data_IF_500501755457
#
_entry.id   IF_500501755457
#
_cell.length_a   1.000
_cell.length_b   1.000
_cell.length_c   1.000
_cell.angle_alpha   90.00
_cell.angle_beta   90.00
_cell.angle_gamma   90.00
#
_symmetry.space_group_name_H-M   'P 1'
#
loop_
_entity.id
_entity.type
_entity.pdbx_description
1 polymer ?
#
# COMPACT_ATOMS: atom_id res chain seq x y z
N UNK A 1 -20.17 -6.10 -3.46
CA UNK A 1 -18.49 -6.46 -3.67
C UNK A 1 -18.06 -5.82 -2.29
N UNK A 2 -17.68 -6.98 -1.40
CA UNK A 2 -17.35 -5.91 -0.28
C UNK A 2 -15.83 -5.03 -0.67
N UNK A 3 -15.67 -3.97 -0.19
CA UNK A 3 -14.69 -3.21 -0.30
C UNK A 3 -13.32 -4.37 0.02
N UNK A 4 -11.91 -3.56 -0.55
CA UNK A 4 -10.63 -4.02 0.19
C UNK A 4 -10.28 -3.85 1.59
N UNK A 5 -11.24 -2.42 2.56
CA UNK A 5 -10.56 -2.61 3.77
C UNK A 5 -11.55 -3.48 4.23
N UNK A 6 -13.23 -3.87 4.07
CA UNK A 6 -14.26 -4.99 4.54
C UNK A 6 -13.28 -6.11 4.91
N UNK A 7 -12.52 -6.79 3.92
CA UNK A 7 -11.71 -7.24 4.50
C UNK A 7 -10.44 -7.81 5.59
N UNK A 8 -9.90 -6.72 5.14
CA UNK A 8 -8.39 -6.59 5.99
C UNK A 8 -9.23 -6.40 7.92
N UNK A 9 -10.27 -5.62 8.05
CA UNK A 9 -11.04 -5.76 9.12
C UNK A 9 -10.86 -6.88 10.11
N UNK A 10 -10.21 -6.64 11.42
CA UNK A 10 -11.03 -7.71 12.66
C UNK A 10 -12.63 -7.87 12.52
N UNK A 11 -12.98 -8.86 13.51
CA UNK A 11 -14.28 -8.83 14.17
C UNK A 11 -13.83 -9.01 15.46
N UNK A 12 -14.61 -8.76 16.71
CA UNK A 12 -14.08 -8.58 18.06
C UNK A 12 -13.95 -10.06 18.43
N UNK A 13 -14.48 -11.25 17.42
CA UNK A 13 -14.34 -12.61 17.73
C UNK A 13 -12.79 -13.25 17.46
N UNK A 14 -12.53 -12.42 16.11
CA UNK A 14 -11.31 -12.84 15.71
C UNK A 14 -10.15 -12.40 16.40
N UNK A 15 -10.02 -11.16 17.22
CA UNK A 15 -9.36 -10.67 18.63
C UNK A 15 -9.61 -11.64 19.65
N UNK A 16 -10.43 -11.95 19.84
CA UNK A 16 -10.70 -13.09 21.32
C UNK A 16 -9.93 -14.20 20.84
N UNK A 17 -9.76 -14.79 19.90
CA UNK A 17 -9.30 -16.14 19.40
C UNK A 17 -7.79 -15.62 19.46
N UNK A 18 -7.21 -14.72 18.69
CA UNK A 18 -6.02 -14.25 18.49
C UNK A 18 -5.15 -14.20 19.97
N UNK A 19 -6.18 -13.70 20.80
CA UNK A 19 -5.69 -13.63 22.35
C UNK A 19 -5.49 -14.44 23.06
N UNK A 20 -6.11 -15.41 22.80
CA UNK A 20 -6.08 -16.99 23.39
C UNK A 20 -5.04 -17.90 22.87
N UNK A 21 -4.38 -17.51 21.48
CA UNK A 21 -3.76 -18.02 21.05
C UNK A 21 -2.54 -17.69 21.07
N UNK A 22 -2.42 -16.41 21.49
CA UNK A 22 -0.99 -15.73 22.17
C UNK A 22 -0.19 -16.61 23.27
N UNK A 23 -0.80 -17.62 24.01
CA UNK A 23 -0.09 -18.10 24.93
C UNK A 23 0.17 -19.80 24.82
N UNK A 24 0.41 -20.14 22.90
CA UNK A 24 0.18 -20.84 22.33
C UNK A 24 -0.89 -21.38 21.69
N UNK A 25 0.07 -22.77 20.91
CA UNK A 25 -1.27 -23.65 20.18
C UNK A 25 -2.36 -24.01 21.08
N UNK A 26 -3.89 -24.19 20.74
CA UNK A 26 -4.73 -24.81 21.12
C UNK A 26 -5.88 -25.46 20.69
N UNK A 27 -6.62 -26.53 21.26
CA UNK A 27 -7.06 -27.48 20.26
C UNK A 27 -8.36 -26.77 20.14
N UNK A 28 -8.98 -27.22 18.98
CA UNK A 28 -10.28 -26.36 19.04
C UNK A 28 -11.53 -26.69 19.78
N UNK A 29 -11.48 -27.98 20.46
CA UNK A 29 -12.64 -28.36 21.55
C UNK A 29 -11.86 -27.13 22.88
N UNK A 30 -10.73 -26.68 23.38
CA UNK A 30 -10.32 -25.72 24.23
C UNK A 30 -10.53 -24.35 23.83
N UNK A 31 -10.55 -24.20 22.49
CA UNK A 31 -11.20 -22.82 22.39
C UNK A 31 -12.16 -22.26 22.05
N UNK A 32 -13.33 -23.64 21.70
CA UNK A 32 -14.81 -23.39 21.71
C UNK A 32 -15.20 -23.39 23.97
N UNK A 33 -14.54 -24.43 24.70
CA UNK A 33 -15.06 -23.82 25.68
C UNK A 33 -14.68 -22.66 26.63
N UNK A 34 -13.32 -22.20 26.08
CA UNK A 34 -12.91 -21.06 26.87
C UNK A 34 -13.32 -19.50 26.42
N UNK A 35 -13.93 -19.43 24.81
CA UNK A 35 -14.44 -18.71 24.38
C UNK A 35 -16.13 -18.81 24.15
N UNK A 36 -16.65 -20.23 24.98
CA UNK A 36 -18.18 -19.80 24.72
C UNK A 36 -18.59 -20.04 23.31
N UNK A 37 -17.83 -20.37 22.41
CA UNK A 37 -17.80 -20.02 20.99
C UNK A 37 -18.91 -21.43 20.32
N UNK A 38 -19.82 -21.18 19.39
CA UNK A 38 -20.41 -22.37 18.98
C UNK A 38 -19.61 -22.85 17.80
N UNK A 39 -20.13 -24.31 17.06
CA UNK A 39 -18.66 -24.65 16.21
C UNK A 39 -19.03 -24.16 15.00
N UNK A 40 -20.17 -22.99 14.31
CA UNK A 40 -20.12 -22.38 12.87
C UNK A 40 -19.52 -21.15 13.04
N UNK A 41 -19.62 -20.61 14.60
CA UNK A 41 -19.04 -19.07 14.67
C UNK A 41 -17.27 -19.35 14.73
N UNK A 42 -16.92 -20.59 15.14
CA UNK A 42 -15.03 -20.91 15.71
C UNK A 42 -14.81 -21.33 13.96
N UNK A 43 -15.92 -21.71 13.55
CA UNK A 43 -15.15 -22.12 12.14
C UNK A 43 -14.98 -20.94 11.52
N UNK A 44 -15.86 -20.05 11.46
CA UNK A 44 -16.02 -18.95 10.42
C UNK A 44 -15.01 -18.17 10.37
N UNK A 45 -14.65 -18.09 11.69
CA UNK A 45 -13.42 -16.95 12.50
C UNK A 45 -12.52 -17.10 12.28
N UNK A 46 -12.40 -18.89 12.29
CA UNK A 46 -10.53 -19.64 11.47
C UNK A 46 -10.44 -19.15 10.68
N UNK A 47 -11.57 -19.39 9.59
CA UNK A 47 -11.15 -19.46 8.04
C UNK A 47 -10.66 -18.12 8.04
N UNK A 48 -11.48 -16.97 8.39
CA UNK A 48 -10.62 -15.46 8.10
C UNK A 48 -9.76 -15.56 8.91
N UNK A 49 -9.22 -16.02 9.75
CA UNK A 49 -7.91 -15.68 10.35
C UNK A 49 -6.78 -16.50 9.35
N UNK A 50 -7.24 -17.90 8.68
CA UNK A 50 -6.73 -18.51 7.76
C UNK A 50 -5.94 -17.36 6.67
N UNK A 51 -6.82 -16.91 6.47
CA UNK A 51 -7.36 -16.38 4.91
C UNK A 51 -6.73 -14.87 5.34
N UNK A 52 -6.21 -14.44 6.29
CA UNK A 52 -5.48 -13.65 6.37
C UNK A 52 -4.16 -13.82 7.34
N UNK A 53 -3.76 -14.71 6.95
CA UNK A 53 -2.25 -15.64 7.18
C UNK A 53 -1.94 -15.61 8.38
N UNK A 54 -2.79 -15.19 9.31
CA UNK A 54 -2.49 -14.94 10.64
C UNK A 54 -2.13 -15.96 11.67
N UNK A 55 -2.96 -17.29 11.04
CA UNK A 55 -2.87 -18.81 11.95
C UNK A 55 -2.84 -19.32 10.83
N UNK A 56 -1.85 -20.46 11.54
CA UNK A 56 -2.22 -22.08 10.75
C UNK A 56 -2.56 -23.20 11.37
N UNK A 57 -3.54 -24.44 11.13
CA UNK A 57 -4.00 -25.39 11.65
C UNK A 57 -2.97 -26.64 11.13
N UNK A 58 -3.06 -27.63 12.64
CA UNK A 58 -2.02 -28.92 12.21
C UNK A 58 -2.72 -29.42 13.03
N UNK A 59 -2.92 -30.72 12.43
CA UNK A 59 -3.84 -32.11 13.25
C UNK A 59 -2.53 -33.23 13.75
N UNK A 60 -3.25 -33.92 14.65
CA UNK A 60 -2.60 -34.82 15.68
C UNK A 60 -3.05 -35.66 15.61
N UNK A 61 -3.34 -36.75 15.13
CA UNK A 61 -4.29 -38.01 14.95
C UNK A 61 -5.42 -37.29 14.45
N UNK A 62 -6.63 -37.41 15.66
CA UNK A 62 -8.16 -36.92 15.28
C UNK A 62 -8.09 -35.02 16.46
N UNK A 63 -6.96 -34.88 16.62
CA UNK A 63 -7.33 -33.80 16.65
C UNK A 63 -6.71 -32.58 16.32
N UNK A 64 -7.44 -31.31 15.76
CA UNK A 64 -6.89 -30.45 15.09
C UNK A 64 -6.47 -28.98 16.32
N UNK A 65 -5.67 -28.16 15.98
CA UNK A 65 -4.75 -27.52 16.84
C UNK A 65 -4.84 -26.20 15.99
N UNK A 66 -4.69 -25.55 16.71
CA UNK A 66 -4.33 -23.66 15.76
C UNK A 66 -3.22 -23.16 16.81
N UNK A 67 -2.23 -22.19 15.84
CA UNK A 67 -1.65 -21.73 16.67
C UNK A 67 -1.07 -20.57 15.53
N UNK A 68 -0.34 -19.50 15.71
CA UNK A 68 -0.09 -18.30 15.61
C UNK A 68 1.08 -19.00 13.78
N UNK A 69 0.81 -18.32 12.91
CA UNK A 69 1.55 -18.41 11.88
C UNK A 69 3.19 -17.76 12.03
N UNK A 70 3.91 -18.18 11.45
CA UNK A 70 5.25 -18.35 11.42
C UNK A 70 5.89 -17.13 10.68
N UNK A 71 4.70 -16.24 9.80
CA UNK A 71 4.66 -15.23 8.86
C UNK A 71 4.91 -13.79 9.56
N UNK A 72 6.11 -12.93 8.97
CA UNK A 72 6.25 -11.79 9.92
C UNK A 72 5.16 -11.09 10.55
N UNK A 73 4.14 -10.76 9.47
CA UNK A 73 2.89 -9.95 9.97
C UNK A 73 1.87 -10.58 11.40
N UNK A 74 2.07 -11.90 11.08
CA UNK A 74 1.61 -12.95 12.30
C UNK A 74 2.36 -12.98 13.63
N UNK A 75 3.50 -12.78 13.86
CA UNK A 75 4.33 -12.88 14.59
C UNK A 75 4.55 -11.33 15.25
N UNK A 76 4.70 -10.39 14.51
CA UNK A 76 4.11 -9.07 14.83
C UNK A 76 3.29 -8.76 15.47
N UNK A 77 1.46 -9.25 15.06
CA UNK A 77 0.78 -9.27 15.84
C UNK A 77 0.61 -9.80 16.83
N UNK A 78 0.80 -11.09 17.26
CA UNK A 78 1.24 -11.78 18.34
C UNK A 78 2.29 -10.99 19.62
N UNK A 79 3.13 -10.68 19.27
CA UNK A 79 4.03 -9.67 20.05
C UNK A 79 3.29 -8.40 20.57
N UNK A 80 2.79 -8.06 19.52
CA UNK A 80 1.79 -6.85 19.99
C UNK A 80 0.41 -7.58 20.98
N UNK A 81 -0.16 -8.25 20.78
CA UNK A 81 -1.38 -8.78 21.86
C UNK A 81 -0.30 -8.92 22.91
N UNK A 82 1.22 -9.61 23.22
CA UNK A 82 1.01 -10.12 24.60
C UNK A 82 2.02 -9.12 25.52
N UNK A 83 2.36 -8.18 24.50
CA UNK A 83 3.61 -6.93 25.07
C UNK A 83 2.20 -5.42 26.08
N UNK A 84 1.23 -5.70 25.07
CA UNK A 84 -0.20 -4.41 25.36
C UNK A 84 -1.06 -5.55 25.76
N UNK A 85 -0.92 -6.57 26.95
CA UNK A 85 -2.14 -7.51 26.84
C UNK A 85 -3.22 -6.55 27.76
N UNK A 86 -2.81 -5.16 28.49
CA UNK A 86 -3.66 -4.54 28.94
C UNK A 86 -4.74 -3.85 28.08
N UNK A 87 -4.35 -3.56 27.02
CA UNK A 87 -4.89 -2.26 25.91
C UNK A 87 -6.42 -3.06 25.39
N UNK A 88 -7.28 -3.02 25.18
CA UNK A 88 -8.48 -3.41 24.83
C UNK A 88 -8.33 -3.30 23.05
N UNK A 89 -7.79 -4.09 22.63
CA UNK A 89 -7.36 -4.26 21.00
C UNK A 89 -9.05 -4.96 20.51
N UNK A 90 -9.97 -5.69 21.07
CA UNK A 90 -11.32 -5.56 20.59
C UNK A 90 -12.06 -4.49 20.71
N UNK A 91 -11.82 -3.56 20.82
CA UNK A 91 -12.14 -2.21 20.47
C UNK A 91 -11.57 -1.14 19.83
N UNK A 92 -10.52 -1.55 19.47
CA UNK A 92 -9.41 -0.56 18.88
C UNK A 92 -9.10 -1.05 17.43
N UNK A 93 -8.91 -2.23 17.01
CA UNK A 93 -8.50 -2.91 16.09
C UNK A 93 -9.74 -3.64 14.81
N UNK A 94 -11.22 -3.71 15.46
CA UNK A 94 -12.05 -3.69 15.31
C UNK A 94 -12.81 -3.13 14.49
N UNK A 95 -13.34 -3.28 13.00
CA UNK A 95 -13.97 -2.54 11.77
C UNK A 95 -13.06 -1.56 11.52
N UNK A 96 -13.72 0.02 11.67
CA UNK A 96 -12.80 1.34 10.68
C UNK A 96 -11.52 1.34 12.05
N UNK A 97 -11.25 0.73 12.95
CA UNK A 97 -10.07 1.25 13.76
C UNK A 97 -8.84 1.15 12.81
N UNK A 98 -8.76 -0.26 12.57
CA UNK A 98 -7.47 -0.44 12.12
C UNK A 98 -7.69 0.51 10.40
N UNK A 99 -8.54 0.15 9.52
CA UNK A 99 -8.74 1.46 8.73
C UNK A 99 -7.62 2.33 8.47
N UNK A 100 -8.07 3.06 10.19
CA UNK A 100 -7.99 4.37 10.20
C UNK A 100 -6.25 4.42 10.73
N UNK A 101 -5.46 3.77 11.63
CA UNK A 101 -4.43 3.53 11.33
C UNK A 101 -3.82 3.24 10.21
N UNK A 102 -3.46 2.67 9.40
CA UNK A 102 -3.46 2.03 7.95
C UNK A 102 -3.48 3.80 7.22
N UNK A 103 -4.27 4.47 7.37
CA UNK A 103 -4.41 5.88 7.12
C UNK A 103 -3.49 6.94 7.59
N UNK A 104 -3.64 7.00 8.78
CA UNK A 104 -2.21 7.39 9.44
C UNK A 104 -0.79 6.94 9.27
N UNK A 105 -0.05 5.78 9.22
CA UNK A 105 0.95 5.23 8.80
C UNK A 105 1.26 5.04 7.33
N UNK A 106 0.24 5.72 6.58
CA UNK A 106 0.02 6.17 4.96
C UNK A 106 0.60 7.73 4.69
N UNK A 107 0.82 9.02 5.79
CA UNK A 107 0.18 10.08 5.90
C UNK A 107 0.20 10.66 4.59
N UNK A 108 -1.61 10.02 4.74
CA UNK A 108 -2.70 10.94 4.22
C UNK A 108 -3.04 12.00 4.93
N UNK A 109 -2.67 13.00 4.63
CA UNK A 109 -2.78 14.36 5.23
C UNK A 109 -4.48 14.49 4.52
N UNK A 110 -5.50 14.65 5.65
CA UNK A 110 -7.10 14.92 5.86
C UNK A 110 -7.76 13.91 4.43
N UNK A 111 -7.34 12.90 4.30
CA UNK A 111 -8.37 12.07 3.68
C UNK A 111 -9.37 11.01 4.49
N UNK A 112 -10.57 11.20 4.75
CA UNK A 112 -11.40 10.63 5.49
C UNK A 112 -12.13 9.34 4.33
N UNK A 113 -11.17 8.73 3.75
CA UNK A 113 -11.77 8.36 2.68
C UNK A 113 -12.03 6.74 3.30
N UNK A 114 -13.48 6.86 2.97
CA UNK A 114 -14.23 5.71 3.51
C UNK A 114 -14.54 5.39 4.58
N UNK A 115 -14.13 6.59 5.63
CA UNK A 115 -15.34 6.62 7.22
C UNK A 115 -15.36 8.60 7.21
N UNK A 116 -16.39 8.38 7.69
CA UNK A 116 -17.12 9.61 8.44
C UNK A 116 -16.31 10.02 8.69
N UNK A 117 -16.01 11.91 8.96
CA UNK A 117 -15.35 12.57 9.82
C UNK A 117 -15.31 12.48 11.48
N UNK A 118 -16.58 12.07 11.68
CA UNK A 118 -17.35 11.93 13.16
C UNK A 118 -16.64 10.44 13.81
N UNK A 119 -16.66 9.64 12.62
CA UNK A 119 -16.09 8.43 12.60
C UNK A 119 -14.86 7.95 13.12
N UNK A 120 -13.73 9.30 12.29
CA UNK A 120 -12.03 9.27 12.31
C UNK A 120 -12.18 9.96 13.84
N UNK A 121 -12.75 11.13 14.17
CA UNK A 121 -11.96 11.89 15.44
C UNK A 121 -12.56 11.01 16.22
N UNK A 122 -13.37 10.02 16.67
CA UNK A 122 -14.14 9.14 17.42
C UNK A 122 -12.47 8.08 17.54
N UNK A 123 -12.53 7.71 16.72
CA UNK A 123 -11.14 6.76 17.14
C UNK A 123 -9.44 7.35 17.09
N UNK A 124 -9.79 8.54 16.66
CA UNK A 124 -8.50 9.16 16.66
C UNK A 124 -8.54 9.34 18.44
N UNK A 125 -9.06 9.74 19.34
CA UNK A 125 -10.09 10.49 20.68
C UNK A 125 -9.11 8.93 21.00
N UNK A 126 -9.98 7.79 21.29
CA UNK A 126 -9.72 6.34 21.36
C UNK A 126 -8.05 6.07 21.31
N UNK A 127 -7.31 6.15 20.43
CA UNK A 127 -5.79 5.95 20.24
C UNK A 127 -4.87 6.47 21.20
N UNK A 128 -5.46 8.12 21.12
CA UNK A 128 -4.91 8.84 21.51
C UNK A 128 -4.98 8.73 23.41
N UNK A 129 -5.84 8.34 24.07
CA UNK A 129 -6.30 8.32 25.40
C UNK A 129 -5.47 6.96 25.77
N UNK A 130 -5.02 5.53 24.79
CA UNK A 130 -4.43 4.43 25.00
C UNK A 130 -2.83 4.97 24.87
N UNK A 131 -2.90 6.38 24.59
CA UNK A 131 -1.20 6.63 24.12
C UNK A 131 -0.49 6.15 22.46
N UNK A 132 -1.54 5.66 21.96
CA UNK A 132 -1.10 4.77 20.91
C UNK A 132 -0.83 5.99 19.71
N UNK A 133 -1.16 6.80 20.09
CA UNK A 133 -0.89 8.03 18.83
C UNK A 133 -0.53 9.20 19.57
N UNK A 134 0.58 10.00 18.96
CA UNK A 134 0.68 11.40 19.72
C UNK A 134 0.53 12.43 18.18
N UNK A 135 0.58 13.74 18.47
CA UNK A 135 0.42 14.40 17.62
C UNK A 135 2.28 15.24 17.58
N UNK A 136 2.24 15.20 16.08
CA UNK A 136 3.53 16.18 15.86
C UNK A 136 3.01 17.60 14.77
N UNK A 137 3.37 18.46 15.32
CA UNK A 137 3.29 19.54 14.04
C UNK A 137 1.86 19.58 13.96
N UNK A 138 1.20 19.37 12.32
CA UNK A 138 0.10 19.21 12.01
C UNK A 138 -0.43 18.09 11.72
N UNK A 139 -0.07 17.01 12.18
CA UNK A 139 -0.44 15.24 11.74
C UNK A 139 -0.03 14.57 12.75
N UNK A 140 -1.13 13.48 13.08
CA UNK A 140 -0.73 12.33 14.18
C UNK A 140 -0.01 11.34 13.33
N UNK A 141 0.34 10.68 14.11
CA UNK A 141 1.42 9.59 13.96
C UNK A 141 1.47 8.56 15.05
N UNK A 142 2.22 7.38 15.18
CA UNK A 142 2.19 6.27 15.98
C UNK A 142 3.10 6.51 16.77
N UNK A 143 3.07 6.54 18.27
CA UNK A 143 3.86 7.04 19.44
C UNK A 143 5.05 5.58 19.07
N UNK A 144 6.07 6.25 19.10
CA UNK A 144 7.30 5.44 19.11
C UNK A 144 7.56 3.92 20.17
N UNK A 145 6.61 4.58 21.35
CA UNK A 145 6.27 2.70 22.01
C UNK A 145 5.31 1.74 21.16
N UNK A 146 4.45 2.18 20.13
CA UNK A 146 3.91 1.35 19.34
C UNK A 146 4.61 0.82 18.33
N UNK A 147 6.13 0.92 18.26
CA UNK A 147 6.09 0.71 16.94
C UNK A 147 6.23 -0.79 16.39
N UNK A 148 5.84 -1.89 17.34
CA UNK A 148 5.50 -2.98 16.78
C UNK A 148 3.97 -2.70 16.37
N UNK A 149 3.16 -1.44 16.42
CA UNK A 149 2.14 -1.66 15.80
C UNK A 149 2.02 -1.79 14.34
N UNK A 150 3.10 -0.19 14.54
CA UNK A 150 3.73 0.34 13.09
C UNK A 150 4.13 -1.14 12.00
N UNK A 151 4.81 -1.87 12.40
CA UNK A 151 5.62 -2.55 11.68
C UNK A 151 4.42 -3.94 11.39
N UNK A 152 3.82 -4.18 12.48
CA UNK A 152 2.66 -4.75 12.00
C UNK A 152 1.66 -3.88 11.48
N UNK A 153 1.11 -2.70 10.71
CA UNK A 153 0.18 -2.63 10.06
C UNK A 153 1.25 -2.47 8.48
N UNK A 154 2.74 -2.54 8.59
CA UNK A 154 2.99 -2.26 7.33
C UNK A 154 2.98 -3.38 6.48
N UNK A 155 3.72 -4.55 7.37
CA UNK A 155 3.89 -6.02 7.15
C UNK A 155 2.41 -6.85 6.38
N UNK A 156 1.28 -6.24 7.33
CA UNK A 156 -0.13 -7.00 6.97
C UNK A 156 -0.63 -6.36 5.57
N UNK A 157 -0.40 -5.24 5.43
CA UNK A 157 -0.75 -4.04 4.10
C UNK A 157 -0.33 -5.00 3.00
N UNK A 158 1.59 -5.23 3.09
CA UNK A 158 2.16 -5.85 2.50
C UNK A 158 1.76 -7.30 1.94
N UNK A 159 1.42 -8.34 3.12
CA UNK A 159 1.03 -9.17 2.76
C UNK A 159 -0.53 -9.21 2.10
N UNK A 160 -1.28 -8.34 2.15
CA UNK A 160 -2.52 -8.36 1.33
C UNK A 160 -1.84 -7.88 -0.25
N UNK A 161 -1.26 -7.25 -0.13
CA UNK A 161 -0.68 -6.37 -1.38
C UNK A 161 -0.35 -7.68 -2.57
N UNK A 162 0.73 -8.20 -1.81
CA UNK A 162 1.66 -9.54 -2.53
C UNK A 162 0.69 -10.65 -2.71
N UNK A 163 -0.46 -11.03 -1.78
CA UNK A 163 -1.60 -11.99 -2.09
C UNK A 163 -2.39 -11.32 -3.65
N UNK A 164 -3.06 -10.04 -3.58
CA UNK A 164 -3.52 -9.45 -4.57
C UNK A 164 -2.29 -9.80 -5.86
N UNK A 165 -0.84 -9.24 -5.64
CA UNK A 165 -0.24 -9.45 -7.22
C UNK A 165 0.13 -11.39 -7.32
N UNK A 166 0.02 -12.27 -6.73
CA UNK A 166 0.30 -13.39 -6.90
C UNK A 166 -1.31 -13.90 -7.91
N UNK A 167 -2.34 -13.59 -7.58
CA UNK A 167 -3.73 -13.64 -8.26
C UNK A 167 -3.16 -13.05 -9.95
N UNK A 168 -2.35 -11.94 -10.03
CA UNK A 168 -2.58 -11.60 -11.21
C UNK A 168 -1.80 -12.35 -12.44
N UNK A 169 -0.18 -13.08 -11.62
CA UNK A 169 0.50 -14.05 -12.53
C UNK A 169 1.49 -14.40 -11.02
N UNK A 170 2.17 -15.29 -10.97
CA UNK A 170 3.33 -16.53 -9.79
C UNK A 170 4.32 -15.23 -9.94
N UNK A 171 4.56 -14.85 -11.16
CA UNK A 171 5.73 -13.81 -11.41
C UNK A 171 5.28 -12.72 -11.38
N UNK A 172 4.30 -12.20 -10.77
CA UNK A 172 4.33 -10.43 -9.84
C UNK A 172 5.15 -10.14 -9.27
N UNK A 173 5.74 -8.70 -9.47
CA UNK A 173 6.75 -7.97 -8.47
C UNK A 173 5.85 -7.27 -8.37
N UNK A 174 5.64 -6.58 -6.86
CA UNK A 174 4.96 -5.40 -6.38
C UNK A 174 6.36 -4.68 -6.25
N UNK A 175 6.59 -3.22 -6.45
CA UNK A 175 7.67 -2.42 -7.01
C UNK A 175 7.12 -1.21 -6.07
N UNK A 176 6.24 -1.03 -5.76
CA UNK A 176 6.06 0.25 -4.45
C UNK A 176 4.93 -0.01 -4.37
N UNK A 177 4.28 0.60 -3.25
CA UNK A 177 3.01 0.49 -2.43
C UNK A 177 3.18 1.52 -1.55
N UNK A 178 1.78 2.39 -1.19
CA UNK A 178 1.38 2.91 -0.21
C UNK A 178 0.08 2.83 0.50
N UNK A 179 -0.70 3.19 1.29
CA UNK A 179 -2.13 2.67 2.07
C UNK A 179 -2.36 1.11 0.88
N UNK A 180 -3.27 1.01 0.63
CA UNK A 180 -3.68 0.14 -0.67
C UNK A 180 -3.58 0.25 -1.99
N UNK A 181 -2.79 1.40 -2.13
CA UNK A 181 -2.11 1.41 -3.94
C UNK A 181 -0.65 1.04 -4.28
N UNK A 182 -0.73 0.51 -5.29
CA UNK A 182 0.46 -0.80 -5.28
C UNK A 182 1.04 -0.07 -6.87
N UNK A 183 2.54 -0.16 -6.94
CA UNK A 183 2.55 -0.82 -8.60
C UNK A 183 2.98 -1.82 -8.65
N UNK A 184 2.84 -3.13 -9.70
CA UNK A 184 2.81 -4.36 -9.69
C UNK A 184 3.67 -4.12 -11.61
N UNK A 185 4.51 -4.75 -11.44
CA UNK A 185 5.26 -5.61 -12.12
C UNK A 185 4.64 -7.20 -13.02
N UNK A 186 4.20 -7.02 -14.24
CA UNK A 186 3.65 -8.18 -14.38
C UNK A 186 4.17 -9.11 -16.02
N UNK A 187 4.09 -10.01 -16.40
CA UNK A 187 4.22 -10.26 -17.87
C UNK A 187 3.67 -9.93 -18.61
N UNK A 188 3.72 -9.52 -19.97
CA UNK A 188 2.54 -8.94 -21.22
C UNK A 188 1.45 -10.13 -21.25
N UNK A 189 1.94 -11.79 -21.25
CA UNK A 189 0.68 -12.28 -21.16
C UNK A 189 -0.62 -12.04 -20.28
N UNK A 190 -0.47 -10.88 -19.00
CA UNK A 190 -1.30 -10.96 -17.88
C UNK A 190 -2.72 -9.93 -18.70
N UNK A 191 -3.49 -10.85 -18.84
CA UNK A 191 -4.85 -9.73 -19.24
C UNK A 191 -5.59 -8.94 -18.14
N UNK A 192 -5.65 -7.86 -18.55
CA UNK A 192 -5.87 -6.85 -17.05
C UNK A 192 -7.34 -6.63 -17.36
N UNK A 193 -8.40 -7.55 -16.48
CA UNK A 193 -9.68 -7.73 -16.41
C UNK A 193 -10.71 -6.89 -15.48
N UNK A 194 -9.87 -6.24 -14.19
CA UNK A 194 -9.93 -5.47 -13.35
C UNK A 194 -10.09 -3.89 -13.29
N UNK A 195 -11.73 -3.30 -13.18
CA UNK A 195 -11.45 -2.05 -13.38
C UNK A 195 -10.75 -1.08 -12.38
N UNK A 196 -9.81 -1.42 -11.16
CA UNK A 196 -8.93 -1.15 -10.21
C UNK A 196 -7.63 -1.48 -10.23
N UNK A 197 -7.31 -2.23 -11.54
CA UNK A 197 -5.94 -2.39 -12.33
C UNK A 197 -5.83 -1.43 -13.40
N UNK A 198 -4.94 -0.77 -13.86
CA UNK A 198 -4.34 0.48 -14.60
C UNK A 198 -3.80 0.10 -15.41
N UNK A 199 -3.03 -0.12 -16.80
CA UNK A 199 -1.51 0.41 -17.64
C UNK A 199 -0.86 1.72 -17.20
N UNK A 200 0.43 1.73 -16.91
CA UNK A 200 1.19 2.65 -16.16
C UNK A 200 2.35 3.17 -16.36
N UNK A 201 3.03 4.28 -16.06
CA UNK A 201 4.29 4.50 -15.97
C UNK A 201 5.02 3.97 -17.56
N UNK A 202 6.32 3.32 -17.68
CA UNK A 202 6.76 3.35 -18.89
C UNK A 202 6.13 1.96 -19.47
N UNK A 203 4.93 1.82 -19.03
CA UNK A 203 4.42 0.79 -20.16
C UNK A 203 3.24 1.62 -20.79
N UNK A 204 2.87 2.59 -20.55
CA UNK A 204 1.77 3.38 -20.67
C UNK A 204 2.54 4.06 -21.72
N UNK A 205 3.31 4.37 -22.07
CA UNK A 205 4.24 5.17 -23.16
C UNK A 205 4.47 5.49 -24.44
N UNK A 206 4.27 3.88 -25.15
CA UNK A 206 3.95 3.62 -25.76
C UNK A 206 2.61 4.06 -26.79
N UNK A 207 1.52 4.15 -26.09
CA UNK A 207 0.14 4.25 -26.30
C UNK A 207 0.30 5.84 -26.45
N UNK A 208 1.30 6.80 -25.56
CA UNK A 208 1.22 8.16 -25.56
C UNK A 208 2.68 8.41 -26.43
N UNK A 209 3.10 7.48 -27.97
CA UNK A 209 3.90 7.89 -28.87
C UNK A 209 5.29 8.05 -28.57
N UNK A 210 5.80 7.29 -27.02
CA UNK A 210 6.83 6.87 -26.70
C UNK A 210 7.46 5.62 -26.97
N UNK A 211 8.43 5.24 -28.21
CA UNK A 211 8.13 3.55 -28.02
C UNK A 211 9.50 2.74 -27.59
N UNK A 212 8.86 2.95 -26.28
CA UNK A 212 9.57 1.98 -24.83
C UNK A 212 9.07 0.85 -25.19
N UNK A 213 10.28 -0.52 -25.14
CA UNK A 213 9.69 -1.38 -24.89
C UNK A 213 9.75 -2.46 -23.76
N UNK A 214 9.30 -3.00 -23.29
CA UNK A 214 9.76 -4.10 -22.28
C UNK A 214 8.68 -5.60 -22.48
N UNK A 215 9.67 -6.27 -21.90
CA UNK A 215 8.72 -7.30 -21.62
C UNK A 215 7.57 -7.96 -20.76
N UNK A 216 7.59 -6.88 -20.20
CA UNK A 216 7.06 -6.73 -18.79
C UNK A 216 5.83 -5.83 -18.79
N UNK A 217 4.35 -6.07 -18.26
CA UNK A 217 3.43 -4.16 -17.49
C UNK A 217 3.77 -4.01 -16.48
N UNK A 218 3.84 -3.12 -16.02
CA UNK A 218 3.62 -2.14 -15.14
C UNK A 218 2.23 -1.71 -14.82
N UNK A 219 1.39 -2.15 -13.91
CA UNK A 219 0.10 -1.90 -13.33
C UNK A 219 0.14 -1.27 -12.45
N UNK A 220 -1.03 -0.26 -12.21
CA UNK A 220 -1.26 0.66 -11.13
C UNK A 220 -2.29 0.02 -10.36
N UNK A 221 -2.36 -0.51 -9.07
CA UNK A 221 -3.95 -0.70 -8.74
C UNK A 221 -4.31 0.63 -7.43
N UNK A 222 -5.56 1.06 -7.79
CA UNK A 222 -6.38 2.42 -7.05
C UNK A 222 -7.51 1.48 -6.79
N UNK A 223 -8.19 1.60 -5.24
CA UNK A 223 -9.32 1.57 -5.48
C UNK A 223 -10.38 3.48 -5.79
N UNK A 224 -9.12 4.24 -6.09
CA UNK A 224 -9.90 5.83 -5.77
C UNK A 224 -9.70 6.01 -7.42
N UNK A 225 -8.37 5.53 -8.39
CA UNK A 225 -8.67 6.16 -9.43
C UNK A 225 -8.86 5.29 -9.88
N UNK A 226 -10.10 6.11 -11.23
CA UNK A 226 -10.60 5.30 -12.51
C UNK A 226 -10.12 5.30 -13.88
N UNK A 227 -8.99 6.43 -13.93
CA UNK A 227 -8.09 6.34 -14.91
C UNK A 227 -6.80 6.72 -14.47
N UNK A 228 -5.92 6.40 -15.71
CA UNK A 228 -4.50 7.15 -15.55
C UNK A 228 -4.41 8.26 -16.40
N UNK A 229 -3.83 9.72 -15.68
CA UNK A 229 -3.17 10.53 -16.86
C UNK A 229 -2.39 10.45 -17.26
N UNK A 230 -1.44 11.70 -18.19
CA UNK A 230 0.02 11.49 -18.38
C UNK A 230 0.68 11.43 -16.98
N UNK A 231 0.02 12.80 -16.23
CA UNK A 231 0.55 13.58 -15.02
C UNK A 231 1.38 12.38 -14.09
N UNK A 232 0.16 11.07 -14.21
CA UNK A 232 0.16 9.75 -13.44
C UNK A 232 1.40 9.02 -13.72
N UNK A 233 1.24 8.40 -15.13
CA UNK A 233 1.95 8.00 -15.77
C UNK A 233 3.76 8.63 -15.28
N UNK A 234 4.11 9.77 -15.47
CA UNK A 234 5.24 10.48 -14.77
C UNK A 234 5.50 9.74 -13.75
N UNK A 235 4.36 10.28 -12.86
CA UNK A 235 4.69 10.32 -11.11
C UNK A 235 5.27 8.86 -11.19
N UNK A 236 4.38 7.40 -11.68
CA UNK A 236 4.78 6.32 -11.18
C UNK A 236 5.51 5.58 -11.94
N UNK A 237 6.70 5.88 -13.25
CA UNK A 237 7.67 5.65 -13.65
C UNK A 237 8.93 6.60 -12.33
N UNK A 238 8.71 7.65 -11.85
CA UNK A 238 9.85 8.07 -10.73
C UNK A 238 9.44 7.16 -9.46
N UNK A 239 8.26 6.55 -9.28
CA UNK A 239 8.49 5.92 -8.19
C UNK A 239 8.75 4.29 -7.99
N UNK A 240 8.76 4.12 -8.94
CA UNK A 240 9.73 2.49 -9.50
C UNK A 240 11.27 2.91 -8.87
N UNK A 241 11.91 3.45 -9.44
CA UNK A 241 13.34 4.50 -9.31
C UNK A 241 13.92 5.92 -9.27
N UNK A 242 13.44 6.49 -8.23
CA UNK A 242 13.77 8.11 -8.16
C UNK A 242 15.37 8.18 -9.00
N UNK A 243 16.21 7.36 -8.87
CA UNK A 243 17.57 7.94 -8.99
C UNK A 243 17.78 6.97 -10.47
N UNK A 244 17.09 6.06 -11.23
CA UNK A 244 17.58 5.76 -12.02
C UNK A 244 17.10 7.01 -13.31
N UNK A 245 18.25 7.67 -13.63
CA UNK A 245 18.68 8.15 -15.09
C UNK A 245 17.64 7.92 -15.95
N UNK A 246 17.70 6.74 -16.79
CA UNK A 246 16.92 6.29 -17.89
C UNK A 246 15.42 6.59 -17.55
N UNK A 247 14.66 6.32 -16.32
CA UNK A 247 13.28 6.67 -15.71
C UNK A 247 13.06 8.41 -16.24
N UNK A 248 14.25 9.04 -14.98
CA UNK A 248 13.98 10.32 -15.67
C UNK A 248 13.77 10.88 -16.99
N UNK A 249 15.02 10.17 -17.64
CA UNK A 249 15.11 10.84 -18.94
C UNK A 249 13.11 10.55 -19.66
N UNK A 250 12.97 9.42 -19.64
CA UNK A 250 11.80 9.23 -20.07
C UNK A 250 10.60 9.83 -19.63
N UNK A 251 10.42 10.32 -18.48
CA UNK A 251 9.42 11.16 -17.87
C UNK A 251 9.89 12.49 -17.99
N UNK A 252 10.68 12.68 -18.27
CA UNK A 252 11.57 14.47 -18.98
C UNK A 252 10.70 14.59 -20.54
N UNK A 253 10.97 13.57 -21.51
CA UNK A 253 10.52 13.00 -22.68
C UNK A 253 9.21 13.24 -22.78
N UNK A 254 8.16 12.48 -21.83
CA UNK A 254 6.74 12.94 -21.79
C UNK A 254 6.29 14.26 -21.79
N UNK A 255 6.70 14.95 -20.43
CA UNK A 255 6.39 16.52 -19.85
C UNK A 255 6.60 17.32 -20.97
N UNK A 256 8.07 17.07 -21.50
CA UNK A 256 8.39 17.84 -22.99
C UNK A 256 7.23 17.86 -24.00
N UNK A 257 6.85 16.05 -24.38
CA UNK A 257 5.71 16.20 -25.32
C UNK A 257 4.77 16.70 -25.17
N UNK A 258 4.49 16.44 -23.87
CA UNK A 258 3.04 17.09 -23.17
C UNK A 258 2.76 18.25 -22.34
N UNK A 259 3.78 19.47 -22.90
CA UNK A 259 4.06 20.51 -22.34
C UNK A 259 2.81 21.25 -22.16
N UNK A 260 2.28 21.51 -23.30
CA UNK A 260 0.73 22.51 -23.44
C UNK A 260 -0.30 21.78 -22.73
N UNK A 261 -0.30 20.43 -22.90
CA UNK A 261 -1.74 19.22 -22.16
C UNK A 261 -1.32 19.23 -20.79
N UNK A 262 -0.69 19.15 -19.99
CA UNK A 262 0.19 18.64 -19.04
C UNK A 262 -0.85 19.70 -18.12
N UNK A 263 -1.34 19.42 -16.99
CA UNK A 263 -2.14 20.15 -16.00
C UNK A 263 -0.89 19.68 -14.79
N UNK A 264 -0.26 21.05 -15.10
CA UNK A 264 0.93 21.36 -13.51
C UNK A 264 0.12 21.60 -12.09
N UNK A 265 -1.20 22.07 -11.94
CA UNK A 265 -1.64 21.66 -10.85
C UNK A 265 -1.70 20.82 -9.84
N UNK A 266 -2.64 20.00 -10.96
CA UNK A 266 -2.07 18.10 -10.83
C UNK A 266 -1.06 17.46 -10.53
N UNK A 267 -0.20 17.93 -11.55
CA UNK A 267 1.11 16.98 -11.82
C UNK A 267 1.88 17.59 -9.96
N UNK A 268 1.70 18.37 -9.79
CA UNK A 268 2.27 19.18 -8.29
C UNK A 268 1.53 18.93 -7.33
N UNK A 269 0.27 18.61 -7.12
CA UNK A 269 -0.63 18.20 -6.12
C UNK A 269 -0.29 16.36 -6.21
N UNK A 270 -0.77 15.78 -7.08
CA UNK A 270 -0.21 14.32 -6.92
C UNK A 270 1.21 13.93 -6.36
N UNK A 271 2.48 14.49 -6.93
CA UNK A 271 3.37 14.32 -7.07
C UNK A 271 4.24 14.87 -5.28
N UNK A 272 3.45 15.84 -4.53
CA UNK A 272 3.16 15.61 -2.93
C UNK A 272 2.91 14.30 -2.27
N UNK A 273 1.89 14.20 -2.86
CA UNK A 273 1.50 12.84 -2.31
C UNK A 273 2.49 11.69 -1.99
N UNK A 274 3.33 11.42 -2.93
CA UNK A 274 3.64 10.63 -3.48
C UNK A 274 5.72 10.71 -3.22
N UNK A 275 5.44 12.13 -2.48
CA UNK A 275 6.64 12.69 -1.69
C UNK A 275 8.08 13.14 -3.43
N UNK A 276 7.73 13.27 -4.58
CA UNK A 276 8.10 13.70 -5.31
C UNK A 276 7.94 14.96 -5.66
N UNK A 277 7.79 15.74 -5.19
CA UNK A 277 7.70 17.33 -4.78
C UNK A 277 8.53 18.05 -5.70
N UNK A 278 9.97 17.80 -5.04
CA UNK A 278 11.53 18.48 -5.57
C UNK A 278 11.88 17.80 -6.17
N UNK A 279 11.41 16.90 -7.18
CA UNK A 279 11.62 16.36 -7.92
C UNK A 279 11.03 17.08 -9.50
N UNK A 280 9.33 16.45 -9.23
CA UNK A 280 8.83 17.62 -10.52
C UNK A 280 8.98 18.92 -10.64
N UNK A 281 9.21 19.83 -9.47
CA UNK A 281 9.75 21.22 -9.62
C UNK A 281 11.35 20.89 -10.27
N UNK A 282 12.03 20.40 -10.11
CA UNK A 282 13.52 20.31 -10.80
C UNK A 282 13.29 20.01 -12.19
N UNK A 283 12.28 18.90 -12.49
CA UNK A 283 12.41 18.63 -13.77
C UNK A 283 11.72 19.30 -14.54
N UNK A 284 10.25 20.16 -14.06
CA UNK A 284 9.85 21.20 -14.94
C UNK A 284 10.78 22.47 -15.16
N UNK A 285 11.44 22.78 -14.37
CA UNK A 285 12.52 24.32 -14.46
C UNK A 285 13.70 23.67 -15.18
N UNK A 286 14.06 22.22 -15.45
CA UNK A 286 14.96 21.86 -16.54
C UNK A 286 14.47 22.13 -18.01
N UNK A 287 13.34 21.62 -18.28
CA UNK A 287 12.71 21.88 -19.06
C UNK A 287 12.31 23.65 -19.92
N UNK A 288 11.88 24.08 -18.85
CA UNK A 288 11.62 25.79 -19.04
C UNK A 288 13.28 26.35 -18.85
N UNK A 289 14.56 26.06 -18.15
CA UNK A 289 16.17 26.78 -18.18
C UNK A 289 16.61 26.22 -19.18
N UNK A 290 16.82 24.77 -19.29
CA UNK A 290 17.89 23.89 -19.98
C UNK A 290 18.72 23.60 -19.18
N UNK A 291 18.93 24.20 -17.56
CA UNK A 291 19.85 24.28 -16.51
C UNK A 291 19.48 23.11 -15.23
N UNK A 292 20.32 22.28 -15.13
CA UNK A 292 20.47 21.47 -14.27
C UNK A 292 20.50 21.96 -12.89
N UNK A 293 19.47 21.98 -12.05
CA UNK A 293 19.01 22.07 -10.74
C UNK A 293 18.50 21.01 -9.59
N UNK A 294 19.53 20.86 -8.43
CA UNK A 294 18.97 19.78 -7.60
C UNK A 294 19.88 18.67 -7.59
N UNK A 295 19.68 17.86 -6.52
CA UNK A 295 20.39 16.66 -6.32
C UNK A 295 19.75 15.50 -7.57
N UNK A 296 18.57 15.76 -8.05
CA UNK A 296 17.98 14.67 -9.24
C UNK A 296 19.11 14.36 -10.55
N UNK A 297 19.39 12.92 -10.94
CA UNK A 297 20.41 12.78 -11.78
C UNK A 297 19.68 12.98 -13.31
N UNK A 298 19.21 14.82 -13.38
CA UNK A 298 19.07 15.23 -14.47
C UNK A 298 20.17 15.27 -15.91
N UNK A 299 20.16 14.38 -17.11
CA UNK A 299 20.90 14.80 -18.34
C UNK A 299 21.01 15.94 -18.34
N UNK A 300 22.37 16.20 -19.26
CA UNK A 300 22.75 17.67 -20.00
C UNK A 300 21.80 17.86 -20.83
N UNK A 301 21.34 19.77 -21.45
CA UNK A 301 20.59 19.81 -21.88
C UNK A 301 20.52 18.75 -23.68
N UNK A 302 22.31 18.81 -23.99
CA UNK A 302 22.66 18.62 -25.09
C UNK A 302 22.14 16.50 -25.10
N UNK A 303 22.37 16.10 -24.27
CA UNK A 303 21.95 14.39 -23.69
C UNK A 303 20.45 14.35 -23.52
N UNK A 304 19.87 15.31 -23.30
CA UNK A 304 18.44 15.30 -23.49
C UNK A 304 17.68 15.42 -24.85
N UNK A 305 18.53 16.38 -25.58
CA UNK A 305 17.83 16.85 -26.99
C UNK A 305 18.72 15.62 -28.11
N UNK A 306 19.53 14.98 -27.28
CA UNK A 306 20.11 13.46 -28.56
C UNK A 306 18.96 12.72 -27.94
N UNK A 307 18.83 12.05 -27.03
CA UNK A 307 17.83 11.36 -26.56
C UNK A 307 16.21 11.49 -27.08
N UNK A 308 15.58 12.87 -27.27
CA UNK A 308 14.15 13.19 -27.71
C UNK A 308 14.45 12.99 -29.38
N UNK A 309 15.55 13.31 -30.06
CA UNK A 309 15.54 12.44 -31.13
C UNK A 309 15.26 11.29 -31.37
N UNK A 310 16.16 10.81 -30.90
CA UNK A 310 16.65 9.09 -30.52
C UNK A 310 14.52 8.69 -30.56
N UNK A 311 13.82 9.50 -29.89
CA UNK A 311 12.34 8.68 -29.25
C UNK A 311 11.00 9.87 -30.21
N UNK A 312 12.03 10.49 -30.96
CA UNK A 312 11.26 11.10 -31.77
C UNK A 312 9.91 12.26 -31.40
N UNK A 313 10.99 12.63 -30.51
CA UNK A 313 10.45 13.81 -29.71
C UNK A 313 11.07 15.19 -30.07
N UNK A 314 10.55 16.10 -30.93
CA UNK A 314 10.89 17.47 -31.41
C UNK A 314 10.92 18.86 -29.76
N UNK A 315 12.15 19.05 -30.09
CA UNK A 315 12.65 20.08 -28.65
C UNK A 315 13.10 20.94 -29.46
#
# INVERSE_FOLDING_TARGET
MKTVQEKYAFSKSEIKILRELVRGERSLSDLRKKLSFGPSLLSYNLKKLLDKGLIRENTRGFRKYVQFNDSKHASLLKNLLLVYYHIDWENLLVGKGLYILFQIISDFENSFYGVSKATFWRYLRRFRTHGILQKKVNKYEISPRFSILADFLNEYQLFFIKRIAEKLSSEAVVLWHRDFEFLVRVPKTVKVTSEKLHLTATSLFPSLGLPIFSEYNILFHSERKKNIKIEDAVLHTLLIERKNVRYVIYSLLLLHKYKEKIDVGYLKSEAQKYNLGVQIVSMLSFIETHSRQGDLPLPTWTEFEAKAREYGVTV
#
